data_IF_668085748348
#
_entry.id   IF_668085748348
#
_cell.length_a   1.000
_cell.length_b   1.000
_cell.length_c   1.000
_cell.angle_alpha   90.00
_cell.angle_beta   90.00
_cell.angle_gamma   90.00
#
_symmetry.space_group_name_H-M   'P 1'
#
loop_
_entity.id
_entity.type
_entity.pdbx_description
1 polymer ?
#
# COMPACT_ATOMS: atom_id res chain seq x y z
N UNK A 1 -78.99 9.80 -23.67
CA UNK A 1 -77.61 9.94 -23.86
C UNK A 1 -76.74 10.09 -22.73
N UNK A 2 -76.01 8.57 -22.39
CA UNK A 2 -75.07 9.24 -21.16
C UNK A 2 -73.80 9.17 -21.46
N UNK A 3 -73.05 10.10 -21.26
CA UNK A 3 -71.81 10.04 -20.99
C UNK A 3 -71.20 10.02 -20.23
N UNK A 4 -70.12 9.03 -20.38
CA UNK A 4 -69.16 8.02 -19.52
C UNK A 4 -67.74 8.95 -19.49
N UNK A 5 -67.08 9.54 -19.12
CA UNK A 5 -65.82 10.01 -18.87
C UNK A 5 -64.53 8.95 -17.70
N UNK A 6 -64.09 8.23 -18.60
CA UNK A 6 -62.78 7.63 -17.52
C UNK A 6 -61.64 8.37 -17.48
N UNK A 7 -61.03 9.37 -16.49
CA UNK A 7 -59.99 9.90 -16.12
C UNK A 7 -58.90 8.40 -16.04
N UNK A 8 -57.83 8.18 -17.45
CA UNK A 8 -57.22 7.59 -16.54
C UNK A 8 -56.07 8.44 -15.71
N UNK A 9 -55.88 8.13 -14.56
CA UNK A 9 -54.70 8.91 -13.57
C UNK A 9 -53.60 8.02 -14.02
N UNK A 10 -52.43 8.75 -14.59
CA UNK A 10 -51.34 8.24 -15.62
C UNK A 10 -50.21 8.08 -13.95
N UNK A 11 -50.46 7.60 -12.86
CA UNK A 11 -49.60 6.95 -11.96
C UNK A 11 -48.20 7.02 -12.45
N UNK A 12 -47.21 7.58 -12.65
CA UNK A 12 -46.22 7.41 -12.88
C UNK A 12 -45.20 7.36 -11.74
N UNK A 13 -44.65 6.11 -11.87
CA UNK A 13 -44.03 5.73 -10.55
C UNK A 13 -42.65 5.71 -11.30
N UNK A 14 -42.01 6.74 -10.71
CA UNK A 14 -40.54 6.79 -11.53
C UNK A 14 -39.61 6.04 -9.91
N UNK A 15 -39.41 4.71 -10.68
CA UNK A 15 -38.53 3.66 -10.42
C UNK A 15 -37.30 4.79 -10.77
N UNK A 16 -36.36 6.01 -9.57
CA UNK A 16 -35.43 6.09 -9.34
C UNK A 16 -34.59 4.98 -8.88
N UNK A 17 -34.30 4.31 -9.68
CA UNK A 17 -33.58 2.95 -9.40
C UNK A 17 -32.18 3.77 -9.33
N UNK A 18 -31.61 4.70 -7.93
CA UNK A 18 -30.54 4.85 -8.76
C UNK A 18 -29.62 3.39 -8.57
N UNK A 19 -28.92 3.57 -10.16
CA UNK A 19 -27.51 2.95 -9.80
C UNK A 19 -26.67 3.48 -8.73
N UNK A 20 -26.06 2.48 -8.06
CA UNK A 20 -24.98 2.70 -7.18
C UNK A 20 -23.85 3.44 -8.40
N UNK A 21 -23.71 4.08 -7.95
CA UNK A 21 -22.86 5.60 -8.75
C UNK A 21 -21.11 5.13 -8.05
N UNK A 22 -21.10 3.98 -8.48
CA UNK A 22 -19.59 3.89 -8.19
C UNK A 22 -18.48 5.03 -9.15
N UNK A 23 -17.38 5.35 -7.71
CA UNK A 23 -17.04 6.28 -8.47
C UNK A 23 -15.28 5.98 -8.10
N UNK A 24 -14.59 5.71 -9.30
CA UNK A 24 -13.00 5.52 -9.46
C UNK A 24 -12.19 6.34 -8.38
N UNK A 25 -11.24 5.92 -7.85
CA UNK A 25 -10.35 6.91 -7.17
C UNK A 25 -8.93 6.44 -8.02
N UNK A 26 -8.63 7.56 -8.65
CA UNK A 26 -7.43 8.12 -9.59
C UNK A 26 -6.66 9.01 -9.52
N UNK A 27 -5.50 9.36 -8.38
CA UNK A 27 -4.47 10.30 -8.88
C UNK A 27 -2.89 9.67 -9.56
N UNK A 28 -2.04 10.65 -9.60
CA UNK A 28 -0.40 10.61 -10.26
C UNK A 28 -0.17 12.26 -9.66
N UNK A 29 1.57 10.94 -9.06
CA UNK A 29 2.58 12.01 -8.42
C UNK A 29 3.63 12.19 -9.67
N UNK A 30 3.72 13.49 -10.53
CA UNK A 30 5.16 13.08 -10.91
C UNK A 30 6.31 13.53 -10.11
N UNK A 31 6.32 14.39 -8.91
CA UNK A 31 7.38 14.70 -8.47
C UNK A 31 6.76 15.04 -6.88
N UNK A 32 7.77 14.91 -5.80
CA UNK A 32 7.68 15.54 -4.52
C UNK A 32 8.67 16.33 -3.91
N UNK A 33 8.22 17.76 -4.42
CA UNK A 33 8.98 19.18 -4.12
C UNK A 33 9.43 19.01 -2.56
N UNK A 34 10.33 19.45 -1.95
CA UNK A 34 11.26 19.55 -0.56
C UNK A 34 10.07 20.25 0.31
N UNK A 35 9.59 21.56 -0.58
CA UNK A 35 9.28 22.57 0.13
C UNK A 35 7.42 23.06 -0.02
N UNK A 36 6.75 22.14 -0.67
CA UNK A 36 5.49 21.73 -0.67
C UNK A 36 4.78 21.08 0.52
N UNK A 37 4.13 21.25 1.15
CA UNK A 37 3.14 20.60 1.90
C UNK A 37 2.62 19.73 0.79
N UNK A 38 2.27 18.40 0.48
CA UNK A 38 1.73 17.34 -0.25
C UNK A 38 0.77 17.07 0.97
N UNK A 39 -0.50 17.95 0.56
CA UNK A 39 -1.75 17.48 1.60
C UNK A 39 -2.33 16.61 1.41
N UNK A 40 -2.49 15.80 0.58
CA UNK A 40 -2.68 14.56 -0.17
C UNK A 40 -1.64 13.21 0.39
N UNK A 41 -0.27 13.75 1.04
CA UNK A 41 0.12 12.26 1.29
C UNK A 41 0.58 12.20 3.01
N UNK A 42 0.25 11.39 3.93
CA UNK A 42 0.99 11.42 4.78
C UNK A 42 2.32 10.75 5.17
N UNK A 43 3.48 11.57 5.39
CA UNK A 43 4.37 11.46 6.03
C UNK A 43 4.74 10.51 7.36
N UNK A 44 5.30 9.63 7.84
CA UNK A 44 5.29 9.22 9.56
C UNK A 44 6.47 8.36 9.48
N UNK A 45 7.04 8.72 10.72
CA UNK A 45 8.68 7.99 10.86
C UNK A 45 9.40 9.01 10.35
N UNK A 46 10.56 8.53 9.95
CA UNK A 46 11.76 9.59 9.10
C UNK A 46 11.61 9.91 7.72
N UNK A 47 10.25 9.59 7.01
CA UNK A 47 10.00 9.92 6.06
C UNK A 47 9.64 11.27 6.11
N UNK A 48 10.51 11.89 4.77
CA UNK A 48 10.55 12.87 4.15
C UNK A 48 10.47 13.72 2.57
N UNK A 49 9.75 14.73 2.33
CA UNK A 49 10.06 15.22 0.64
C UNK A 49 11.70 15.26 0.25
N UNK A 50 12.61 14.25 -0.76
CA UNK A 50 13.89 14.97 -0.60
C UNK A 50 14.02 14.31 -2.25
N UNK A 51 15.12 15.20 -2.61
CA UNK A 51 15.37 14.85 -4.25
C UNK A 51 14.21 14.45 -5.30
N UNK A 52 13.11 15.33 -5.13
CA UNK A 52 12.07 15.21 -5.98
C UNK A 52 11.49 14.14 -5.59
N UNK A 53 11.92 13.17 -5.07
CA UNK A 53 10.84 12.07 -4.13
C UNK A 53 10.36 12.41 -2.79
N UNK A 54 10.27 10.81 -2.30
CA UNK A 54 9.81 10.63 -0.90
C UNK A 54 10.85 9.53 -0.39
N UNK A 55 11.49 9.91 0.39
CA UNK A 55 12.77 9.37 0.99
C UNK A 55 12.16 8.63 2.44
N UNK A 56 11.62 7.70 1.94
CA UNK A 56 11.37 6.69 3.16
C UNK A 56 12.39 6.50 4.47
N UNK A 57 13.62 6.38 4.48
CA UNK A 57 14.87 6.56 5.34
C UNK A 57 16.10 7.36 5.27
N UNK A 58 16.36 8.10 6.04
CA UNK A 58 17.31 8.71 6.20
C UNK A 58 18.51 8.60 4.93
N UNK A 59 18.95 9.37 4.45
CA UNK A 59 20.34 9.84 3.61
C UNK A 59 20.97 10.54 4.81
N UNK A 60 22.44 10.21 4.38
CA UNK A 60 23.47 10.41 4.94
C UNK A 60 23.81 11.92 4.95
N UNK A 61 22.87 13.05 4.68
CA UNK A 61 23.03 14.39 5.04
C UNK A 61 22.98 14.89 6.68
N UNK A 62 22.13 13.73 7.98
CA UNK A 62 22.30 14.25 8.64
C UNK A 62 22.62 13.36 9.93
N UNK A 63 23.17 12.72 9.76
CA UNK A 63 24.09 11.70 11.05
C UNK A 63 24.19 10.39 11.09
N UNK A 64 23.93 9.46 11.86
CA UNK A 64 23.72 8.02 12.13
C UNK A 64 22.40 7.49 10.99
N UNK A 65 22.86 6.61 9.97
CA UNK A 65 21.67 6.24 9.09
C UNK A 65 21.35 4.77 9.41
N UNK A 66 21.77 4.36 10.85
CA UNK A 66 21.56 3.37 11.42
C UNK A 66 19.59 3.13 11.98
N UNK A 67 18.81 2.42 12.12
CA UNK A 67 17.54 2.20 12.51
C UNK A 67 16.92 2.97 11.94
N UNK A 68 16.90 3.84 10.54
CA UNK A 68 15.99 4.82 10.31
C UNK A 68 14.83 3.55 9.60
N UNK A 69 13.53 4.36 9.62
CA UNK A 69 12.72 4.04 8.95
C UNK A 69 11.16 4.76 8.99
N UNK A 70 10.45 4.54 8.13
CA UNK A 70 9.29 5.49 7.27
C UNK A 70 8.77 5.43 6.85
N UNK A 71 7.10 5.78 6.40
CA UNK A 71 6.21 5.56 5.48
C UNK A 71 5.47 6.83 4.79
N UNK A 72 5.23 6.41 3.38
CA UNK A 72 4.12 7.68 3.15
C UNK A 72 2.68 7.10 2.52
N UNK A 73 0.99 7.49 3.18
CA UNK A 73 0.38 7.10 2.22
C UNK A 73 -0.55 7.90 2.34
N UNK A 74 -1.82 7.96 0.64
CA UNK A 74 -2.15 8.80 0.71
C UNK A 74 -3.60 9.09 1.72
N UNK A 75 -3.72 10.17 1.69
CA UNK A 75 -4.88 10.30 2.84
C UNK A 75 -6.12 11.46 2.86
N UNK A 76 -6.27 11.71 1.07
CA UNK A 76 -7.12 12.45 1.01
C UNK A 76 -8.57 12.09 0.64
N UNK A 77 -8.64 10.62 -0.25
CA UNK A 77 -9.71 10.13 -0.04
C UNK A 77 -9.48 8.58 0.49
N UNK A 78 -10.53 7.48 0.61
CA UNK A 78 -10.99 6.30 1.23
C UNK A 78 -11.05 5.76 -0.08
N UNK A 79 -10.22 4.76 -0.47
CA UNK A 79 -10.36 3.56 -1.18
C UNK A 79 -10.93 2.31 -0.41
N UNK A 80 -12.27 1.77 -1.14
CA UNK A 80 -12.76 1.21 -0.33
C UNK A 80 -12.48 -0.90 -1.36
N UNK A 81 -11.87 -1.31 -0.74
CA UNK A 81 -11.41 -2.80 -1.92
C UNK A 81 -12.67 -3.90 -1.76
N UNK A 82 -13.38 -3.19 -0.82
CA UNK A 82 -14.72 -4.01 -0.71
C UNK A 82 -15.87 -3.35 -0.17
N UNK A 83 -17.51 -3.21 -0.93
CA UNK A 83 -18.48 -3.29 -0.69
C UNK A 83 -18.92 -4.43 -0.26
N UNK A 84 -19.87 -4.44 1.62
CA UNK A 84 -20.44 -5.23 2.12
C UNK A 84 -21.57 -5.55 1.54
N UNK A 85 -22.20 -4.14 1.21
CA UNK A 85 -23.89 -4.38 0.98
C UNK A 85 -24.01 -5.27 -0.45
N UNK A 86 -23.21 -4.94 -1.31
CA UNK A 86 -23.57 -5.10 -3.04
C UNK A 86 -22.44 -6.19 -2.96
N UNK A 87 -21.28 -6.94 -2.04
CA UNK A 87 -20.45 -8.01 -2.33
C UNK A 87 -19.83 -7.81 -3.50
N UNK A 88 -19.66 -6.58 -3.70
CA UNK A 88 -18.27 -6.20 -5.11
C UNK A 88 -17.12 -6.04 -4.89
N UNK A 89 -16.19 -6.71 -5.20
CA UNK A 89 -14.58 -6.27 -4.64
C UNK A 89 -14.15 -5.09 -5.85
N UNK A 90 -13.09 -3.84 -5.50
CA UNK A 90 -12.51 -3.32 -6.41
C UNK A 90 -11.44 -3.69 -6.61
N UNK A 91 -11.51 -3.04 -8.13
CA UNK A 91 -9.66 -3.66 -8.70
C UNK A 91 -8.91 -2.51 -8.73
N UNK A 92 -7.89 -2.32 -8.81
CA UNK A 92 -6.60 -1.31 -8.50
C UNK A 92 -5.51 -1.91 -9.40
N UNK A 93 -5.16 -0.70 -9.61
CA UNK A 93 -3.68 -0.80 -10.63
C UNK A 93 -2.64 0.56 -10.28
N UNK A 94 -1.39 0.13 -9.12
CA UNK A 94 -0.65 1.23 -9.15
C UNK A 94 0.74 1.09 -9.74
N UNK A 95 1.38 2.20 -10.35
CA UNK A 95 2.74 2.23 -10.85
C UNK A 95 3.13 3.28 -10.17
N UNK A 96 4.32 2.96 -9.56
CA UNK A 96 5.48 3.88 -9.06
C UNK A 96 6.87 3.42 -9.39
N UNK A 97 7.75 4.28 -9.27
CA UNK A 97 9.26 3.63 -9.75
C UNK A 97 9.84 4.49 -8.44
N UNK A 98 11.08 3.51 -7.96
CA UNK A 98 12.14 3.32 -6.98
C UNK A 98 13.63 3.67 -6.89
N UNK A 99 14.51 3.83 -6.04
CA UNK A 99 15.26 3.47 -5.48
C UNK A 99 16.37 3.34 -4.47
N UNK A 100 16.71 2.31 -5.09
CA UNK A 100 17.26 1.79 -3.16
C UNK A 100 19.05 1.87 -3.33
N UNK A 101 19.63 2.40 -3.21
CA UNK A 101 20.80 2.67 -2.98
C UNK A 101 21.65 2.00 -1.37
N UNK A 102 22.38 1.31 -1.11
CA UNK A 102 23.42 1.14 0.13
C UNK A 102 24.45 2.04 -0.73
N UNK A 103 24.52 2.50 0.96
CA UNK A 103 25.48 3.75 1.20
C UNK A 103 27.20 3.17 0.60
N UNK A 104 27.61 3.77 -0.16
CA UNK A 104 28.90 3.61 -0.88
C UNK A 104 29.93 2.61 -0.20
N UNK A 105 29.96 2.81 1.42
CA UNK A 105 30.99 1.85 2.19
C UNK A 105 30.55 0.85 2.96
N UNK A 106 29.38 0.17 2.90
CA UNK A 106 29.36 -0.73 3.35
C UNK A 106 28.57 -1.83 2.57
N UNK A 107 29.32 -3.36 2.81
CA UNK A 107 28.33 -4.26 2.05
C UNK A 107 27.17 -4.69 2.39
N UNK A 108 26.70 -4.09 3.69
CA UNK A 108 25.18 -4.12 3.80
C UNK A 108 24.06 -3.39 3.31
N UNK A 109 22.99 -4.09 2.59
CA UNK A 109 21.91 -3.44 2.39
C UNK A 109 20.98 -4.19 3.51
N UNK A 110 19.84 -2.69 3.58
CA UNK A 110 18.64 -3.36 4.34
C UNK A 110 18.10 -2.24 4.93
N UNK A 111 16.55 -2.99 5.25
CA UNK A 111 15.66 -3.87 4.81
C UNK A 111 15.18 -4.33 3.50
N UNK A 112 14.64 -3.08 3.43
CA UNK A 112 13.52 -3.17 2.02
C UNK A 112 12.66 -2.12 2.23
N UNK A 113 11.74 -1.99 1.20
CA UNK A 113 10.49 -1.32 0.36
C UNK A 113 9.64 -1.84 0.51
N UNK A 114 7.91 -1.57 0.83
CA UNK A 114 6.84 -2.31 0.74
C UNK A 114 6.08 -0.73 -0.25
N UNK A 115 5.33 -1.91 -1.23
CA UNK A 115 3.98 -0.67 -1.30
C UNK A 115 2.94 -1.75 -0.81
N UNK A 116 2.07 -0.98 0.16
CA UNK A 116 1.21 -1.66 0.86
C UNK A 116 -0.69 -0.89 0.75
N UNK A 117 -1.66 -1.46 1.41
CA UNK A 117 -3.02 -1.48 1.82
C UNK A 117 -3.04 -1.71 3.10
N UNK A 118 -3.88 -0.62 3.56
CA UNK A 118 -4.23 -1.16 5.17
C UNK A 118 -5.24 -0.32 5.74
N UNK A 119 -5.92 -0.45 6.37
CA UNK A 119 -6.35 0.67 7.46
C UNK A 119 -6.06 1.81 7.70
N UNK A 120 -6.50 2.65 7.66
CA UNK A 120 -5.85 4.25 7.99
C UNK A 120 -4.84 3.96 9.53
N UNK A 121 -3.99 4.06 9.28
CA UNK A 121 -2.94 4.04 10.10
C UNK A 121 -2.22 5.35 10.75
N UNK A 122 -2.76 5.64 11.97
CA UNK A 122 -2.08 7.10 12.62
C UNK A 122 -0.89 7.28 12.34
N UNK A 123 -0.36 6.28 13.20
CA UNK A 123 1.55 5.87 13.84
C UNK A 123 2.09 4.48 12.89
N UNK A 124 3.32 4.47 13.02
CA UNK A 124 3.86 3.64 12.95
C UNK A 124 4.04 2.46 13.88
N UNK A 125 4.04 1.37 13.39
CA UNK A 125 3.75 0.43 15.10
C UNK A 125 4.71 0.26 15.53
N UNK A 126 4.18 -0.31 16.59
CA UNK A 126 5.93 -0.14 17.56
C UNK A 126 6.64 -1.71 17.01
N UNK A 127 7.99 -1.13 17.26
CA UNK A 127 8.85 -2.34 16.98
C UNK A 127 8.72 -3.30 15.62
N UNK A 128 8.40 -2.36 14.30
CA UNK A 128 8.41 -2.12 13.00
C UNK A 128 9.52 -2.07 11.95
N UNK A 129 10.14 -1.18 12.70
CA UNK A 129 11.44 -0.54 11.61
C UNK A 129 11.97 -1.84 11.01
N UNK A 130 13.22 -1.28 10.49
CA UNK A 130 13.86 -2.84 9.96
C UNK A 130 12.93 -3.54 8.91
N UNK A 131 13.65 -4.60 9.58
CA UNK A 131 12.98 -5.98 8.37
C UNK A 131 11.69 -6.01 8.59
N UNK A 132 10.83 -5.66 9.15
CA UNK A 132 9.02 -5.25 9.51
C UNK A 132 8.72 -3.90 8.32
N UNK A 133 9.53 -3.62 7.76
CA UNK A 133 9.37 -2.35 6.46
C UNK A 133 8.81 -1.33 7.34
N UNK A 134 7.88 -0.93 8.49
CA UNK A 134 7.10 -0.01 9.32
C UNK A 134 5.92 -0.61 9.04
N UNK A 135 5.45 -1.65 8.50
CA UNK A 135 4.12 -2.39 8.75
C UNK A 135 3.85 -3.45 9.69
N UNK A 136 4.82 -3.83 10.00
CA UNK A 136 4.39 -5.49 10.89
C UNK A 136 5.16 -5.14 12.22
N UNK A 137 4.38 -5.27 13.64
CA UNK A 137 5.09 -5.65 14.65
C UNK A 137 5.67 -6.97 14.49
N UNK A 138 7.16 -6.79 14.55
CA UNK A 138 8.15 -8.16 14.69
C UNK A 138 7.92 -9.14 15.42
N UNK A 139 7.55 -9.89 14.83
CA UNK A 139 6.29 -11.39 15.53
C UNK A 139 6.32 -12.35 15.10
N UNK A 140 6.51 -13.32 15.34
CA UNK A 140 6.81 -14.85 14.41
C UNK A 140 5.05 -15.00 14.76
N UNK A 141 4.17 -14.76 15.82
CA UNK A 141 3.23 -15.12 15.79
C UNK A 141 2.17 -13.70 14.35
N UNK A 142 1.25 -14.14 14.07
CA UNK A 142 0.32 -13.65 13.54
C UNK A 142 -0.55 -12.62 14.62
N UNK A 143 -0.69 -11.32 14.51
CA UNK A 143 -1.33 -10.53 15.37
C UNK A 143 -2.87 -10.80 15.12
N UNK A 144 -3.94 -10.81 15.98
CA UNK A 144 -5.39 -10.63 16.32
C UNK A 144 -5.86 -9.47 15.73
N UNK A 145 -6.80 -9.65 14.46
CA UNK A 145 -7.78 -8.39 14.08
C UNK A 145 -8.06 -7.46 14.86
N UNK A 146 -8.49 -6.29 15.06
CA UNK A 146 -8.29 -5.25 13.65
C UNK A 146 -6.43 -5.07 13.55
N UNK A 147 -6.06 -5.65 14.65
CA UNK A 147 -4.10 -5.23 14.47
C UNK A 147 -3.87 -5.83 13.29
N UNK A 148 -3.70 -5.04 12.27
CA UNK A 148 -2.68 -5.31 11.57
C UNK A 148 -3.92 -6.32 10.19
N UNK A 149 -4.57 -5.30 9.80
CA UNK A 149 -5.29 -5.54 8.19
C UNK A 149 -4.53 -5.19 7.17
N UNK A 150 -3.26 -5.53 6.88
CA UNK A 150 -2.25 -5.08 6.02
C UNK A 150 -1.94 -6.07 4.90
N UNK A 151 -2.16 -5.72 3.51
CA UNK A 151 -1.35 -6.43 2.55
C UNK A 151 -0.39 -5.57 1.80
N UNK A 152 0.73 -6.38 1.40
CA UNK A 152 1.82 -5.44 1.05
C UNK A 152 2.52 -6.26 0.23
N UNK A 153 3.46 -5.72 -0.96
CA UNK A 153 4.33 -6.37 -1.93
C UNK A 153 5.37 -5.47 -1.53
N UNK A 154 6.69 -6.42 -0.48
CA UNK A 154 7.57 -5.90 -0.29
C UNK A 154 8.98 -6.30 -1.54
N UNK A 155 10.31 -5.37 -1.51
CA UNK A 155 11.17 -5.57 -1.65
C UNK A 155 12.30 -5.47 -0.91
N UNK A 156 11.92 -6.52 -0.29
CA UNK A 156 13.52 -6.92 0.53
C UNK A 156 14.63 -7.22 0.04
N UNK A 157 15.51 -6.14 0.54
CA UNK A 157 16.83 -6.63 0.46
C UNK A 157 17.92 -6.95 1.21
N UNK A 158 17.82 -7.89 2.10
CA UNK A 158 18.17 -8.26 3.01
C UNK A 158 17.46 -9.44 4.64
N UNK A 159 17.72 -10.57 3.93
CA UNK A 159 17.44 -11.63 4.35
C UNK A 159 17.45 -11.36 5.91
N UNK A 160 16.21 -11.69 6.97
CA UNK A 160 16.43 -11.41 8.03
C UNK A 160 16.24 -13.01 8.83
N UNK A 161 16.30 -14.25 7.78
CA UNK A 161 16.66 -15.35 8.26
C UNK A 161 15.02 -16.24 8.60
N UNK A 162 15.39 -17.40 9.67
CA UNK A 162 14.48 -18.05 9.98
C UNK A 162 13.28 -17.64 10.61
N UNK A 163 13.74 -15.95 11.31
CA UNK A 163 12.86 -15.67 12.22
C UNK A 163 11.13 -15.25 11.39
N UNK A 164 11.25 -14.84 10.40
CA UNK A 164 10.31 -14.37 9.74
C UNK A 164 10.30 -15.22 8.40
N UNK A 165 10.99 -16.34 8.06
CA UNK A 165 10.97 -17.31 7.33
C UNK A 165 11.66 -16.49 5.60
N UNK A 166 12.24 -15.46 5.38
CA UNK A 166 12.63 -15.19 4.90
C UNK A 166 13.95 -16.13 3.76
N UNK A 167 13.54 -16.23 2.01
CA UNK A 167 14.07 -17.10 1.22
C UNK A 167 15.91 -16.45 1.98
N UNK A 168 16.96 -17.33 1.13
CA UNK A 168 18.20 -16.92 0.98
C UNK A 168 18.08 -15.74 -0.05
N UNK A 169 18.61 -14.29 0.63
CA UNK A 169 18.95 -13.63 -0.37
C UNK A 169 17.93 -12.10 -0.51
N UNK A 170 18.02 -11.29 -1.72
CA UNK A 170 16.81 -10.57 -1.75
C UNK A 170 15.89 -11.03 -2.64
N UNK A 171 14.65 -11.02 -2.06
CA UNK A 171 13.19 -11.18 -2.93
C UNK A 171 12.11 -10.14 -2.96
N UNK A 172 10.82 -10.64 -3.21
CA UNK A 172 10.15 -9.78 -3.59
C UNK A 172 8.82 -11.09 -3.13
N UNK A 173 8.03 -10.21 -2.08
CA UNK A 173 6.74 -11.03 -1.44
C UNK A 173 5.47 -10.25 -1.28
N UNK A 174 4.77 -11.01 -1.00
CA UNK A 174 3.21 -11.20 -0.80
C UNK A 174 3.34 -11.45 0.86
N UNK A 175 2.83 -9.90 1.47
CA UNK A 175 2.78 -10.51 3.10
C UNK A 175 1.03 -10.07 3.47
N UNK A 176 0.66 -10.60 3.93
CA UNK A 176 -1.00 -11.03 4.45
C UNK A 176 -0.55 -10.95 6.03
N UNK A 177 -0.90 -9.65 6.58
CA UNK A 177 -0.95 -9.24 7.88
C UNK A 177 0.33 -9.27 8.73
N UNK A 178 1.19 -9.66 7.91
CA UNK A 178 2.88 -9.94 8.72
C UNK A 178 3.76 -10.28 7.81
N UNK A 179 5.10 -9.04 8.09
CA UNK A 179 6.50 -9.70 7.46
C UNK A 179 6.88 -11.04 6.69
N UNK A 180 6.08 -12.24 7.61
CA UNK A 180 6.58 -13.45 6.58
C UNK A 180 5.56 -13.96 5.59
N UNK A 181 6.00 -13.47 4.06
CA UNK A 181 5.76 -13.39 3.20
C UNK A 181 4.64 -14.94 2.96
N UNK A 182 3.66 -15.03 2.26
CA UNK A 182 2.59 -15.75 2.06
C UNK A 182 3.54 -16.77 0.20
N UNK A 183 4.07 -15.38 -0.47
CA UNK A 183 4.57 -16.17 -1.74
C UNK A 183 5.78 -15.30 -1.67
N UNK A 184 6.52 -15.78 -2.26
CA UNK A 184 7.84 -14.91 -2.71
C UNK A 184 8.86 -15.84 -4.06
N UNK A 185 9.34 -14.20 -4.75
CA UNK A 185 10.40 -14.55 -5.73
C UNK A 185 11.78 -14.39 -5.78
N UNK A 186 12.74 -14.89 -6.30
CA UNK A 186 13.87 -14.21 -6.06
C UNK A 186 14.09 -13.36 -7.02
N UNK A 187 14.63 -12.40 -6.46
CA UNK A 187 15.76 -11.01 -6.76
C UNK A 187 16.76 -10.40 -7.24
N UNK A 188 17.31 -11.71 -7.85
CA UNK A 188 18.28 -11.99 -8.32
C UNK A 188 19.01 -10.67 -9.15
N UNK A 189 18.50 -9.66 -9.74
CA UNK A 189 18.73 -8.70 -10.18
C UNK A 189 19.46 -7.67 -9.30
N UNK A 190 18.77 -7.86 -8.42
CA UNK A 190 19.55 -6.94 -7.11
C UNK A 190 20.97 -7.17 -6.55
N UNK A 191 21.90 -6.43 -7.36
CA UNK A 191 23.44 -5.90 -7.43
C UNK A 191 24.00 -5.16 -6.09
N UNK A 192 22.61 -5.01 -5.30
CA UNK A 192 23.33 -3.87 -3.94
C UNK A 192 23.38 -2.20 -4.59
N UNK A 193 22.13 -2.47 -5.75
CA UNK A 193 21.57 -1.11 -6.30
C UNK A 193 20.53 -1.07 -7.41
N UNK A 194 19.33 -0.80 -7.28
CA UNK A 194 18.36 -0.52 -8.39
C UNK A 194 17.35 0.08 -8.63
N UNK A 195 17.65 0.83 -9.69
CA UNK A 195 16.17 1.52 -10.00
C UNK A 195 14.80 0.42 -10.73
N UNK A 196 14.16 0.36 -9.28
CA UNK A 196 12.42 -0.33 -9.73
C UNK A 196 11.60 0.42 -10.54
N UNK A 197 10.80 0.20 -11.11
CA UNK A 197 9.05 0.09 -11.30
C UNK A 197 8.64 -0.88 -11.16
N UNK A 198 7.75 -0.43 -10.32
CA UNK A 198 6.43 -1.53 -9.95
C UNK A 198 5.04 -0.96 -10.41
N UNK A 199 4.44 -2.29 -11.16
CA UNK A 199 3.10 -2.02 -12.26
C UNK A 199 2.48 -3.12 -11.27
N UNK A 200 1.89 -2.83 -10.77
CA UNK A 200 0.44 -4.05 -9.26
C UNK A 200 -0.78 -3.98 -10.09
N UNK A 201 -1.33 -4.97 -10.46
CA UNK A 201 -2.70 -5.12 -10.76
C UNK A 201 -3.60 -5.90 -9.80
N UNK A 202 -4.38 -5.75 -9.26
CA UNK A 202 -4.78 -6.21 -8.51
C UNK A 202 -6.90 -6.71 -9.37
N UNK A 203 -7.00 -7.61 -9.39
CA UNK A 203 -8.91 -7.85 -10.12
C UNK A 203 -9.08 -8.82 -8.80
N UNK A 204 -10.61 -8.10 -8.38
CA UNK A 204 -11.39 -8.30 -7.20
C UNK A 204 -12.34 -9.62 -8.04
N UNK A 205 -11.80 -10.87 -7.53
CA UNK A 205 -12.87 -11.92 -7.88
C UNK A 205 -13.56 -12.42 -6.82
N UNK A 206 -15.02 -12.69 -6.61
CA UNK A 206 -15.95 -13.71 -5.70
C UNK A 206 -15.51 -14.74 -6.17
N UNK A 207 -15.19 -15.52 -5.61
CA UNK A 207 -15.39 -16.98 -5.66
C UNK A 207 -16.41 -17.53 -4.59
N UNK A 208 -17.50 -17.63 -5.15
CA UNK A 208 -18.54 -17.98 -4.33
C UNK A 208 -18.27 -19.33 -3.30
N UNK A 209 -18.46 -19.49 -2.29
CA UNK A 209 -18.52 -20.84 -2.01
C UNK A 209 -19.92 -20.88 -0.90
#
# INVERSE_FOLDING_TARGET
>A
MCRSRILISTFVICFLAGFPSSSSLSFNFASFPNDVFVSDILLQGDADNGNGGIELTKDTLIGTVAESGGRASYQKDIFLLWDAQTMQLSDFTTRFVFDIRPQAQTNFTGDGLAFFLSVPMLHVPNNSLGGSLGLFTWSPHLPTPPENTTVAVEFDTFSNGEIVNDPAGSHIGIDINSVNSTVTASWSNFMGKTTGKLEQFYEGFFTGK
#
